data_IF_211733274597
#
_entry.id   IF_211733274597
#
_cell.length_a   1.000
_cell.length_b   1.000
_cell.length_c   1.000
_cell.angle_alpha   90.00
_cell.angle_beta   90.00
_cell.angle_gamma   90.00
#
_symmetry.space_group_name_H-M   'P 1'
#
loop_
_entity.id
_entity.type
_entity.pdbx_description
1 polymer ?
#
# COMPACT_ATOMS: atom_id res chain seq x y z
N UNK A 1 -13.39 1.69 26.34
CA UNK A 1 -13.80 0.55 25.16
C UNK A 1 -13.33 0.69 24.00
N UNK A 2 -13.66 2.16 23.37
CA UNK A 2 -14.07 2.40 21.37
C UNK A 2 -12.46 2.21 21.17
N UNK A 3 -11.60 2.08 21.51
CA UNK A 3 -9.92 2.03 20.89
C UNK A 3 -9.72 0.87 20.57
N UNK A 4 -10.11 -0.35 20.98
CA UNK A 4 -9.83 -1.88 20.68
C UNK A 4 -10.35 -2.36 19.74
N UNK A 5 -11.65 -1.81 19.01
CA UNK A 5 -12.38 -1.89 18.35
C UNK A 5 -11.89 -1.81 16.93
N UNK A 6 -11.20 -0.75 16.63
CA UNK A 6 -10.44 -0.14 15.28
C UNK A 6 -9.20 -0.84 15.15
N UNK A 7 -8.58 -1.17 15.77
CA UNK A 7 -7.23 -2.03 15.86
C UNK A 7 -7.63 -3.49 15.41
N UNK A 8 -8.86 -4.09 15.72
CA UNK A 8 -9.16 -5.44 14.76
C UNK A 8 -9.34 -4.97 13.57
N UNK A 9 -9.52 -4.03 12.97
CA UNK A 9 -10.88 -3.53 11.80
C UNK A 9 -9.08 -3.22 10.65
N UNK A 10 -8.04 -3.10 11.36
CA UNK A 10 -7.06 -2.63 10.83
C UNK A 10 -6.71 -3.74 9.42
N UNK A 11 -6.42 -3.45 8.04
CA UNK A 11 -5.90 -3.95 7.32
C UNK A 11 -4.63 -3.26 6.69
N UNK A 12 -3.81 -4.29 5.99
CA UNK A 12 -2.70 -3.56 5.36
C UNK A 12 -2.26 -4.41 4.08
N UNK A 13 -1.77 -3.36 3.04
CA UNK A 13 -1.34 -4.79 2.03
C UNK A 13 -0.10 -3.76 1.57
N UNK A 14 1.09 -4.69 1.20
CA UNK A 14 1.98 -3.99 0.96
C UNK A 14 2.83 -4.54 -0.88
N UNK A 15 3.08 -3.60 -1.55
CA UNK A 15 3.01 -3.62 -2.94
C UNK A 15 4.38 -3.09 -3.36
N UNK A 16 4.95 -4.21 -4.50
CA UNK A 16 6.62 -4.37 -4.75
C UNK A 16 6.22 -4.17 -6.64
N UNK A 17 6.82 -3.12 -7.09
CA UNK A 17 7.08 -2.65 -8.76
C UNK A 17 8.12 -3.21 -9.10
N UNK A 18 8.43 -4.07 -9.62
CA UNK A 18 10.04 -4.85 -10.42
C UNK A 18 9.87 -4.00 -12.02
N UNK A 19 9.94 -3.18 -12.35
CA UNK A 19 9.69 -2.74 -13.88
C UNK A 19 10.78 -3.72 -15.10
N UNK A 20 11.13 -4.14 -14.33
CA UNK A 20 12.26 -5.50 -15.33
C UNK A 20 11.99 -6.20 -15.45
N UNK A 21 10.86 -6.80 -13.88
CA UNK A 21 10.85 -8.23 -14.15
C UNK A 21 9.14 -8.68 -14.42
N UNK A 22 8.39 -7.60 -13.68
CA UNK A 22 6.91 -7.95 -13.44
C UNK A 22 6.18 -7.11 -14.79
N UNK A 23 5.36 -7.41 -14.92
CA UNK A 23 4.76 -6.78 -15.68
C UNK A 23 3.67 -5.81 -14.97
N UNK A 24 3.00 -6.42 -13.89
CA UNK A 24 2.15 -6.01 -12.58
C UNK A 24 2.68 -5.86 -11.29
N UNK A 25 2.66 -4.60 -10.57
CA UNK A 25 3.34 -4.52 -9.12
C UNK A 25 2.81 -6.09 -7.98
N UNK A 26 3.55 -6.80 -7.31
CA UNK A 26 3.19 -7.59 -6.69
C UNK A 26 2.90 -7.01 -5.54
N UNK A 27 1.91 -7.97 -4.55
CA UNK A 27 1.57 -8.74 -3.22
C UNK A 27 2.98 -9.02 -2.57
N UNK A 28 3.76 -8.39 -1.51
CA UNK A 28 5.02 -8.73 -1.14
C UNK A 28 4.29 -9.04 0.66
N UNK A 29 3.64 -8.09 1.44
CA UNK A 29 2.72 -8.41 2.62
C UNK A 29 1.09 -7.84 2.64
N UNK A 30 0.45 -8.49 3.05
CA UNK A 30 -0.91 -8.46 3.50
C UNK A 30 -1.07 -9.21 5.14
N UNK A 31 -1.98 -8.13 5.60
CA UNK A 31 -1.68 -8.63 7.08
C UNK A 31 -3.32 -7.94 7.75
N UNK A 32 -3.97 -8.30 8.46
CA UNK A 32 -5.40 -7.58 9.60
C UNK A 32 -5.00 -7.24 10.20
N UNK A 33 -5.60 -6.53 12.13
CA UNK A 33 -5.43 -6.62 12.85
C UNK A 33 -3.70 -6.21 12.63
N UNK A 34 -3.09 -6.85 14.48
CA UNK A 34 -1.90 -5.91 14.71
C UNK A 34 -1.20 -6.42 13.80
N UNK A 35 -1.00 -7.26 12.49
CA UNK A 35 -0.29 -7.49 11.33
C UNK A 35 -0.22 -6.04 10.08
N UNK A 36 -1.11 -6.02 10.93
CA UNK A 36 -1.31 -4.54 9.68
C UNK A 36 -0.79 -3.49 10.35
N UNK A 37 -0.63 -3.24 11.63
CA UNK A 37 -0.02 -2.26 12.62
C UNK A 37 1.08 -2.25 12.28
N UNK A 38 1.79 -3.61 12.28
CA UNK A 38 3.44 -3.97 12.07
C UNK A 38 3.60 -3.49 10.41
N UNK A 39 3.02 -4.37 9.48
CA UNK A 39 3.46 -3.74 8.23
C UNK A 39 3.38 -2.11 7.87
N UNK A 40 2.42 -1.07 8.53
CA UNK A 40 2.72 0.23 8.62
C UNK A 40 3.45 0.64 9.30
N UNK A 41 4.23 0.55 10.49
CA UNK A 41 4.77 0.00 11.28
C UNK A 41 6.39 0.45 10.89
N UNK A 42 6.77 -0.86 10.08
CA UNK A 42 8.09 -1.13 8.63
C UNK A 42 8.14 -0.10 8.46
N UNK A 43 6.68 0.17 7.12
CA UNK A 43 6.82 0.93 6.03
C UNK A 43 7.43 1.99 6.45
N UNK A 44 7.00 2.85 7.65
CA UNK A 44 7.18 3.97 8.30
C UNK A 44 8.30 4.33 8.30
N UNK A 45 8.84 3.26 8.92
CA UNK A 45 10.71 3.01 9.64
C UNK A 45 11.56 3.32 8.51
N UNK A 46 10.85 2.66 7.42
CA UNK A 46 11.74 2.50 6.37
C UNK A 46 11.59 3.78 4.76
N UNK A 47 10.83 4.44 5.21
CA UNK A 47 10.16 5.76 4.80
C UNK A 47 9.43 4.93 3.40
N UNK A 48 8.73 3.85 3.25
CA UNK A 48 7.93 3.62 2.04
C UNK A 48 6.35 4.10 2.54
N UNK A 49 5.85 5.18 1.44
CA UNK A 49 4.84 5.54 1.04
C UNK A 49 3.65 5.36 1.57
N UNK A 50 2.87 5.44 2.28
CA UNK A 50 2.10 4.62 2.72
C UNK A 50 0.30 5.68 1.96
N UNK A 51 -0.15 4.99 2.05
CA UNK A 51 -1.91 5.29 1.53
C UNK A 51 -3.20 4.79 1.89
N UNK A 52 -4.02 5.33 2.49
CA UNK A 52 -5.10 4.79 3.02
C UNK A 52 -6.86 5.13 2.35
N UNK A 53 -6.86 3.40 1.94
CA UNK A 53 -7.99 3.47 1.47
C UNK A 53 -8.94 2.08 1.80
N UNK A 54 -9.38 2.08 2.65
CA UNK A 54 -10.16 0.69 3.27
C UNK A 54 -10.93 0.17 2.38
N UNK A 55 -11.43 0.75 1.10
CA UNK A 55 -12.32 0.16 0.02
C UNK A 55 -11.07 -0.85 -0.78
N UNK A 56 -10.08 -0.46 -1.09
CA UNK A 56 -9.35 -0.90 -2.06
C UNK A 56 -8.42 -2.15 -1.25
N UNK A 57 -7.85 -1.62 0.18
CA UNK A 57 -7.27 -2.48 0.91
C UNK A 57 -8.08 -3.60 1.46
N UNK A 58 -9.33 -3.73 1.39
CA UNK A 58 -9.93 -4.67 1.41
C UNK A 58 -10.39 -5.94 0.35
N UNK A 59 -10.05 -5.15 -1.00
CA UNK A 59 -9.93 -6.44 -2.48
C UNK A 59 -8.74 -6.64 -2.19
N UNK A 60 -7.66 -6.00 -1.93
CA UNK A 60 -6.19 -6.34 -2.16
C UNK A 60 -5.77 -7.52 -0.88
N UNK A 61 -6.34 -7.35 0.18
CA UNK A 61 -5.87 -8.47 1.43
C UNK A 61 -7.11 -9.98 0.94
N UNK A 62 -7.49 -9.88 -0.01
CA UNK A 62 -7.90 -11.13 -0.72
C UNK A 62 -6.97 -11.83 -1.61
N UNK A 63 -6.46 -10.84 -2.14
CA UNK A 63 -5.37 -11.70 -3.37
C UNK A 63 -4.32 -12.41 -2.77
N UNK A 64 -3.60 -13.40 -2.92
CA UNK A 64 -2.31 -14.29 -2.71
C UNK A 64 -1.23 -13.42 -2.59
N UNK A 65 -0.26 -13.86 -1.63
CA UNK A 65 1.07 -13.11 -1.00
C UNK A 65 2.24 -13.76 -1.92
N UNK A 66 2.55 -12.56 -3.31
CA UNK A 66 3.28 -13.38 -4.41
C UNK A 66 2.70 -13.08 -5.74
N UNK A 67 1.26 -12.80 -5.82
CA UNK A 67 0.61 -12.65 -6.60
C UNK A 67 0.51 -11.35 -7.07
N UNK A 68 0.82 -11.18 -8.97
CA UNK A 68 0.56 -9.63 -9.64
C UNK A 68 -0.72 -9.64 -9.03
N UNK A 69 -0.79 -7.91 -9.20
CA UNK A 69 -2.23 -7.27 -9.01
C UNK A 69 -2.92 -7.99 -10.28
N UNK A 70 -3.98 -7.98 -10.36
CA UNK A 70 -4.86 -8.55 -11.60
C UNK A 70 -5.61 -7.32 -12.40
N UNK A 71 -5.61 -7.36 -13.69
CA UNK A 71 -5.85 -5.96 -14.68
C UNK A 71 -7.30 -5.16 -14.19
N UNK A 72 -8.16 -5.84 -13.66
CA UNK A 72 -9.46 -5.05 -13.14
C UNK A 72 -9.13 -3.88 -11.94
N UNK A 73 -7.64 -4.03 -11.48
CA UNK A 73 -7.36 -3.18 -9.96
C UNK A 73 -5.96 -2.16 -10.55
N UNK A 74 -5.45 -2.63 -12.13
CA UNK A 74 -4.39 -1.92 -12.48
C UNK A 74 -4.97 -0.02 -12.32
N UNK A 75 -5.69 0.54 -12.73
CA UNK A 75 -6.14 1.38 -12.70
C UNK A 75 -5.87 2.38 -11.36
N UNK A 76 -6.56 1.88 -10.12
CA UNK A 76 -6.86 2.31 -8.39
C UNK A 76 -5.08 2.31 -8.60
N UNK A 77 -4.38 1.28 -8.65
CA UNK A 77 -2.46 0.91 -8.34
C UNK A 77 -2.36 1.81 -9.23
N UNK A 78 -1.83 2.26 -10.22
CA UNK A 78 -1.46 3.38 -11.05
C UNK A 78 -2.00 4.92 -10.10
N UNK A 79 -3.30 4.77 -10.14
CA UNK A 79 -3.48 6.24 -9.04
C UNK A 79 -2.77 6.72 -7.98
N UNK A 80 -2.69 5.40 -7.54
CA UNK A 80 -1.95 5.93 -5.91
C UNK A 80 -0.59 5.84 -6.21
N UNK A 81 0.49 5.36 -7.50
CA UNK A 81 1.61 5.35 -7.76
C UNK A 81 1.90 6.97 -8.56
N UNK A 82 0.49 7.90 -9.19
CA UNK A 82 0.61 9.24 -9.57
C UNK A 82 0.32 9.77 -8.08
N UNK A 83 -0.19 9.58 -7.67
CA UNK A 83 -0.73 10.57 -6.42
C UNK A 83 0.99 10.75 -5.57
N UNK A 84 1.77 9.36 -5.21
CA UNK A 84 3.34 9.64 -4.50
C UNK A 84 3.93 10.32 -5.61
N UNK A 85 4.15 10.81 -6.85
CA UNK A 85 5.04 11.38 -8.07
C UNK A 85 4.35 13.01 -8.41
N UNK A 86 3.23 12.71 -7.65
CA UNK A 86 2.99 14.22 -7.60
C UNK A 86 3.30 15.09 -6.46
N UNK A 87 3.55 14.19 -5.43
CA UNK A 87 3.37 14.61 -4.14
C UNK A 87 4.86 14.79 -3.54
N UNK A 88 6.07 13.74 -4.70
CA UNK A 88 7.38 13.74 -4.50
C UNK A 88 7.55 15.27 -5.34
N UNK A 89 7.13 15.91 -6.22
CA UNK A 89 7.66 16.75 -7.07
C UNK A 89 7.51 18.38 -6.06
N UNK A 90 6.63 18.06 -5.16
CA UNK A 90 6.60 19.52 -4.00
C UNK A 90 7.96 19.99 -3.51
N UNK A 91 8.22 18.50 -3.28
CA UNK A 91 9.42 18.21 -1.89
C UNK A 91 10.80 18.62 -2.90
N UNK A 92 10.83 18.89 -4.63
CA UNK A 92 12.23 19.14 -5.36
C UNK A 92 11.94 21.41 -5.31
N UNK A 93 11.06 21.45 -5.20
CA UNK A 93 10.47 22.98 -5.28
C UNK A 93 10.43 24.00 -4.22
N UNK A 94 10.49 23.21 -3.14
CA UNK A 94 10.89 24.19 -1.84
C UNK A 94 12.56 24.45 -1.49
N UNK A 95 13.31 24.08 -2.05
CA UNK A 95 14.73 23.89 -1.64
C UNK A 95 15.69 24.91 -2.80
N UNK A 96 15.15 25.90 -4.07
CA UNK A 96 15.45 26.67 -4.31
C UNK A 96 15.10 28.32 -3.74
#
# INVERSE_FOLDING_TARGET
>A
MSGFNDKLNKKAVALRYDVDKNIAPVIVASGMGHVAEKIIEIAGENKVPIYEDTSLTTILTQLELGSEIPEELYKAVVDIYVFFLNFAQQYEEEEE
#
